data_IF_532867681412
#
_entry.id   IF_532867681412
#
_cell.length_a   1.000
_cell.length_b   1.000
_cell.length_c   1.000
_cell.angle_alpha   90.00
_cell.angle_beta   90.00
_cell.angle_gamma   90.00
#
_symmetry.space_group_name_H-M   'P 1'
#
loop_
_entity.id
_entity.type
_entity.pdbx_description
1 polymer ?
#
# COMPACT_ATOMS: atom_id res chain seq x y z
N UNK A 1 16.74 -3.92 -10.63
CA UNK A 1 18.43 -4.08 -10.48
C UNK A 1 18.90 -2.97 -10.11
N UNK A 2 19.86 -2.53 -9.14
CA UNK A 2 20.50 -1.36 -9.41
C UNK A 2 21.54 -1.15 -10.06
N UNK A 3 22.13 -0.45 -11.24
CA UNK A 3 22.79 -0.85 -11.78
C UNK A 3 23.98 0.70 -12.00
N UNK A 4 24.73 0.76 -12.03
CA UNK A 4 26.01 1.39 -11.96
C UNK A 4 26.04 2.14 -12.88
N UNK A 5 25.90 3.14 -13.27
CA UNK A 5 25.88 4.30 -14.63
C UNK A 5 27.33 4.82 -15.09
N UNK A 6 28.05 5.50 -14.27
CA UNK A 6 29.38 6.72 -14.19
C UNK A 6 29.51 6.62 -13.15
N UNK A 7 31.15 7.02 -13.07
CA UNK A 7 31.68 7.50 -11.97
C UNK A 7 32.47 8.86 -12.71
N UNK A 8 32.29 10.09 -12.31
CA UNK A 8 33.46 10.82 -12.48
C UNK A 8 32.80 12.31 -11.75
N UNK A 9 33.75 13.08 -11.28
CA UNK A 9 34.19 14.03 -10.81
C UNK A 9 33.68 13.91 -9.07
N UNK A 10 33.88 12.61 -9.11
CA UNK A 10 33.70 11.63 -7.36
C UNK A 10 32.14 11.96 -7.55
N UNK A 11 31.41 11.66 -8.15
CA UNK A 11 29.92 11.58 -8.15
C UNK A 11 29.61 9.90 -8.77
N UNK A 12 29.46 9.48 -7.90
CA UNK A 12 28.94 7.81 -8.50
C UNK A 12 27.57 7.95 -8.70
N UNK A 13 26.95 7.70 -9.99
CA UNK A 13 25.70 7.72 -10.40
C UNK A 13 25.03 6.14 -10.64
N UNK A 14 24.23 5.64 -10.11
CA UNK A 14 23.32 4.52 -9.45
C UNK A 14 21.90 4.76 -10.56
N UNK A 15 21.43 3.63 -11.59
CA UNK A 15 20.15 3.81 -11.86
C UNK A 15 19.56 2.89 -11.09
N UNK A 16 18.64 3.20 -10.40
CA UNK A 16 17.07 2.32 -9.73
C UNK A 16 15.98 2.34 -10.58
N UNK A 17 15.36 1.20 -9.98
CA UNK A 17 14.43 1.07 -11.15
C UNK A 17 13.15 2.15 -10.67
N UNK A 18 13.13 2.78 -9.89
CA UNK A 18 11.85 3.55 -9.50
C UNK A 18 11.62 4.68 -8.82
N UNK A 19 11.50 5.86 -8.27
CA UNK A 19 11.34 6.59 -7.67
C UNK A 19 11.29 6.22 -5.70
N UNK A 20 10.21 5.52 -5.71
CA UNK A 20 10.87 4.43 -4.63
C UNK A 20 11.63 3.50 -4.06
N UNK A 21 12.18 3.19 -5.32
CA UNK A 21 13.20 2.49 -4.76
C UNK A 21 14.57 3.40 -4.53
N UNK A 22 14.27 4.30 -4.61
CA UNK A 22 15.40 5.45 -4.39
C UNK A 22 15.03 6.06 -3.11
N UNK A 23 13.88 6.16 -2.26
CA UNK A 23 13.58 6.46 -1.12
C UNK A 23 13.59 5.90 -0.04
N UNK A 24 13.42 3.98 -1.01
CA UNK A 24 13.82 3.19 0.37
C UNK A 24 15.98 3.14 0.19
N UNK A 25 16.42 3.31 -0.66
CA UNK A 25 17.66 2.87 0.23
C UNK A 25 18.19 4.34 0.68
N UNK A 26 17.72 5.55 0.10
CA UNK A 26 17.97 6.57 1.25
C UNK A 26 17.91 6.31 2.87
N UNK A 27 15.85 5.91 2.98
CA UNK A 27 16.01 5.42 4.70
C UNK A 27 16.84 4.31 5.16
N UNK A 28 16.75 3.35 4.52
CA UNK A 28 17.37 2.31 4.72
C UNK A 28 18.86 1.79 5.13
N UNK A 29 19.62 2.31 3.54
CA UNK A 29 20.62 1.97 3.31
C UNK A 29 21.88 2.93 3.07
N UNK A 30 21.28 3.81 3.12
CA UNK A 30 21.84 5.05 2.92
C UNK A 30 23.85 5.40 3.83
N UNK A 31 23.43 4.82 4.79
CA UNK A 31 24.75 4.97 5.96
C UNK A 31 26.00 3.93 5.17
N UNK A 32 24.93 2.45 4.77
CA UNK A 32 25.74 1.54 4.28
C UNK A 32 26.57 1.91 3.16
N UNK A 33 25.98 2.52 2.15
CA UNK A 33 26.21 2.79 0.95
C UNK A 33 27.25 3.99 1.04
N UNK A 34 27.20 4.70 2.09
CA UNK A 34 28.29 6.09 2.27
C UNK A 34 29.54 5.19 2.58
N UNK A 35 29.13 4.47 3.44
CA UNK A 35 30.55 4.01 4.35
C UNK A 35 31.16 2.97 3.32
N UNK A 36 30.30 2.12 2.39
CA UNK A 36 31.26 1.22 1.16
C UNK A 36 31.51 1.65 0.35
N UNK A 37 30.91 3.02 -0.32
CA UNK A 37 31.59 3.94 -1.56
C UNK A 37 33.14 4.24 -0.82
N UNK A 38 32.88 5.12 0.44
CA UNK A 38 34.02 5.72 0.55
C UNK A 38 35.40 4.33 0.93
N UNK A 39 35.27 3.44 1.25
CA UNK A 39 36.06 1.96 1.12
C UNK A 39 36.45 2.10 0.19
N UNK A 40 35.59 2.18 -0.93
CA UNK A 40 35.77 1.33 -2.11
C UNK A 40 36.86 2.99 -3.11
N UNK A 41 36.08 3.54 -2.87
CA UNK A 41 36.29 4.30 -4.40
C UNK A 41 36.87 5.30 -3.33
N UNK A 42 36.46 6.36 -2.08
CA UNK A 42 37.42 7.13 -1.28
C UNK A 42 36.77 7.97 -0.77
N UNK A 43 37.23 8.72 0.15
CA UNK A 43 36.47 10.16 0.75
C UNK A 43 35.91 10.57 -0.09
N UNK A 44 34.84 11.75 -0.22
CA UNK A 44 34.39 12.70 -0.34
C UNK A 44 33.59 11.96 -1.59
N UNK A 45 33.16 10.71 -2.35
CA UNK A 45 32.47 10.46 -3.12
C UNK A 45 30.90 10.84 -2.77
N UNK A 46 30.49 11.41 -3.98
CA UNK A 46 29.23 11.66 -3.92
C UNK A 46 27.83 10.92 -4.62
N UNK A 47 27.43 10.04 -3.84
CA UNK A 47 26.38 9.32 -4.65
C UNK A 47 25.28 10.09 -5.37
N UNK A 48 25.03 9.64 -6.44
CA UNK A 48 23.72 10.25 -7.36
C UNK A 48 22.59 9.19 -7.96
N UNK A 49 21.54 9.50 -8.18
CA UNK A 49 20.97 8.39 -8.67
C UNK A 49 19.83 8.78 -9.62
N UNK A 50 19.71 7.79 -10.73
CA UNK A 50 18.92 7.74 -12.19
C UNK A 50 17.87 7.09 -11.86
N UNK A 51 16.68 7.86 -11.70
CA UNK A 51 15.74 6.87 -11.75
C UNK A 51 15.32 6.74 -13.74
N UNK A 52 15.14 4.93 -13.69
CA UNK A 52 14.41 4.48 -14.78
C UNK A 52 13.32 4.79 -15.70
N UNK A 53 13.49 6.07 -16.28
CA UNK A 53 12.14 6.25 -16.91
C UNK A 53 11.86 5.35 -18.08
N UNK A 54 10.66 4.74 -17.82
CA UNK A 54 10.03 3.78 -19.05
C UNK A 54 9.56 4.72 -19.79
N UNK A 55 10.05 5.12 -21.10
CA UNK A 55 10.08 5.82 -22.39
C UNK A 55 8.20 6.34 -22.32
N UNK A 56 8.07 7.47 -22.17
CA UNK A 56 7.51 7.95 -23.70
C UNK A 56 7.67 9.64 -23.53
N UNK A 57 8.27 9.92 -24.67
CA UNK A 57 8.63 11.74 -24.65
C UNK A 57 9.84 11.86 -23.95
N UNK A 58 11.08 12.47 -24.40
CA UNK A 58 12.16 13.29 -24.50
C UNK A 58 12.16 14.18 -23.35
N UNK A 59 13.62 14.61 -22.85
CA UNK A 59 14.20 15.63 -22.62
C UNK A 59 15.14 14.99 -20.89
N UNK A 60 15.93 15.14 -21.19
CA UNK A 60 17.12 15.18 -19.89
C UNK A 60 16.43 15.60 -18.42
N UNK A 61 16.13 15.22 -17.09
CA UNK A 61 15.47 15.59 -16.13
C UNK A 61 16.78 14.97 -15.36
N UNK A 62 17.64 15.67 -15.15
CA UNK A 62 19.05 14.82 -14.36
C UNK A 62 18.99 15.68 -12.91
N UNK A 63 18.53 15.05 -11.89
CA UNK A 63 18.02 15.78 -10.57
C UNK A 63 19.30 15.44 -9.49
N UNK A 64 19.61 16.63 -9.62
CA UNK A 64 21.36 16.41 -8.52
C UNK A 64 20.91 17.16 -7.44
N UNK A 65 20.83 16.32 -6.73
CA UNK A 65 20.53 16.48 -5.27
C UNK A 65 21.83 16.28 -4.29
N UNK A 66 21.93 17.33 -3.73
CA UNK A 66 23.64 17.58 -3.02
C UNK A 66 23.71 16.84 -1.42
N UNK A 67 23.96 15.67 -1.18
CA UNK A 67 24.18 15.32 0.07
C UNK A 67 25.61 15.65 0.82
N UNK A 68 24.90 16.91 1.25
CA UNK A 68 25.90 18.02 2.35
C UNK A 68 25.64 18.74 3.53
N UNK A 69 26.05 17.76 4.93
CA UNK A 69 25.36 18.50 6.14
C UNK A 69 26.73 19.87 6.05
N UNK A 70 26.61 20.56 5.52
CA UNK A 70 27.29 21.97 6.46
C UNK A 70 26.15 23.13 6.25
N UNK A 71 26.03 23.52 7.72
CA UNK A 71 25.29 24.24 8.16
C UNK A 71 26.32 25.74 8.56
N UNK A 72 26.01 27.04 7.75
CA UNK A 72 26.09 28.38 8.06
C UNK A 72 25.23 28.72 9.09
N UNK A 73 25.01 29.23 10.05
CA UNK A 73 24.17 30.34 11.10
C UNK A 73 24.46 31.78 9.92
N UNK A 74 22.90 32.13 9.60
CA UNK A 74 22.88 33.63 9.78
C UNK A 74 21.19 33.79 9.15
N UNK A 75 20.39 34.15 9.80
CA UNK A 75 19.50 34.50 9.29
C UNK A 75 18.64 35.83 8.66
N UNK A 76 17.86 35.14 7.72
CA UNK A 76 16.76 36.40 7.06
C UNK A 76 15.32 35.40 6.18
N UNK A 77 14.39 35.82 7.06
CA UNK A 77 13.21 35.63 6.67
C UNK A 77 12.94 35.00 5.58
N UNK A 78 12.85 33.78 4.90
CA UNK A 78 12.01 33.38 3.84
C UNK A 78 10.66 33.24 3.52
N UNK A 79 10.66 33.76 2.39
CA UNK A 79 9.23 33.64 2.35
C UNK A 79 8.54 31.81 1.75
N UNK A 80 7.33 31.72 2.53
CA UNK A 80 7.08 30.75 2.69
C UNK A 80 6.54 30.11 1.10
N UNK A 81 7.60 29.36 0.43
CA UNK A 81 7.51 28.82 -0.90
C UNK A 81 6.76 27.23 -0.56
N UNK A 82 5.29 27.59 -1.07
CA UNK A 82 4.26 26.58 -0.91
C UNK A 82 5.11 25.15 -1.47
N UNK A 83 5.75 23.79 -0.45
CA UNK A 83 5.92 22.56 -1.45
C UNK A 83 5.03 22.36 -2.79
N UNK A 84 4.91 22.49 -3.60
CA UNK A 84 4.53 21.81 -5.18
C UNK A 84 4.09 20.33 -5.12
N UNK A 85 5.10 19.47 -4.17
CA UNK A 85 5.32 17.89 -4.02
C UNK A 85 4.23 17.59 -3.28
N UNK A 86 4.30 18.51 -2.42
CA UNK A 86 2.81 17.84 -1.55
C UNK A 86 1.44 18.02 -1.85
N UNK A 87 1.11 19.34 -2.12
CA UNK A 87 -0.03 19.65 -2.96
C UNK A 87 -0.46 18.37 -4.27
N UNK A 88 0.13 18.47 -5.07
CA UNK A 88 -0.19 17.24 -6.30
C UNK A 88 -0.26 16.06 -6.14
N UNK A 89 0.55 15.36 -4.94
CA UNK A 89 0.48 13.93 -4.25
C UNK A 89 -0.59 13.81 -3.79
N UNK A 90 -1.61 14.82 -3.24
CA UNK A 90 -2.97 14.37 -2.51
C UNK A 90 -4.32 14.75 -3.14
N UNK A 91 -4.30 15.49 -4.60
CA UNK A 91 -5.15 15.34 -5.64
C UNK A 91 -5.56 14.79 -6.67
N UNK A 92 -4.84 13.52 -7.01
CA UNK A 92 -4.38 11.93 -8.05
C UNK A 92 -4.63 10.76 -7.39
N UNK A 93 -5.13 10.58 -5.73
CA UNK A 93 -4.87 9.09 -5.31
C UNK A 93 -6.71 8.73 -5.64
N UNK A 94 -6.98 7.80 -6.37
CA UNK A 94 -8.43 7.44 -6.69
C UNK A 94 -8.51 6.11 -5.38
N UNK A 95 -9.52 6.17 -4.14
CA UNK A 95 -9.79 5.06 -3.57
C UNK A 95 -10.45 4.13 -3.91
N UNK A 96 -11.31 4.29 -5.24
CA UNK A 96 -12.79 3.44 -5.86
C UNK A 96 -13.23 3.16 -5.09
N UNK A 97 -13.84 4.02 -3.83
CA UNK A 97 -14.93 4.04 -2.71
C UNK A 97 -16.12 4.77 -3.49
N UNK A 98 -16.92 4.22 -3.11
CA UNK A 98 -18.68 5.19 -3.62
C UNK A 98 -18.96 5.43 -2.27
N UNK A 99 -19.35 7.12 -2.42
CA UNK A 99 -19.71 7.95 -1.25
C UNK A 99 -21.37 7.46 -0.93
N UNK A 100 -21.56 6.83 -1.99
CA UNK A 100 -22.99 6.67 -2.01
C UNK A 100 -23.02 5.61 -0.14
N UNK A 101 -22.50 4.73 -0.16
CA UNK A 101 -22.39 3.56 1.33
C UNK A 101 -21.34 3.82 2.17
N UNK A 102 -22.54 4.26 3.00
CA UNK A 102 -21.61 5.15 4.75
C UNK A 102 -22.10 4.36 5.63
N UNK A 103 -22.24 4.55 7.01
CA UNK A 103 -22.75 3.73 8.25
C UNK A 103 -24.22 4.18 7.98
N UNK A 104 -24.70 5.79 8.09
CA UNK A 104 -25.85 6.08 8.34
C UNK A 104 -27.15 5.27 7.49
N UNK A 105 -26.27 4.81 6.10
CA UNK A 105 -27.04 3.48 5.46
C UNK A 105 -26.87 2.51 5.37
N UNK A 106 -26.29 1.94 6.36
CA UNK A 106 -25.81 0.84 6.87
C UNK A 106 -26.75 0.24 7.78
N UNK A 107 -27.75 -0.55 7.59
CA UNK A 107 -28.83 -0.91 8.63
C UNK A 107 -28.15 -1.92 9.90
N UNK A 108 -28.37 -1.96 10.96
CA UNK A 108 -27.63 -2.67 12.12
C UNK A 108 -29.03 -3.65 12.42
N UNK A 109 -28.53 -4.58 12.51
CA UNK A 109 -29.52 -5.95 13.03
C UNK A 109 -28.79 -6.85 14.00
N UNK A 110 -29.01 -7.77 14.88
CA UNK A 110 -28.64 -8.60 15.48
C UNK A 110 -27.58 -9.42 15.12
N UNK A 111 -27.34 -9.80 13.67
CA UNK A 111 -26.46 -10.85 13.22
C UNK A 111 -25.52 -9.76 12.34
N UNK A 112 -25.21 -8.26 12.27
CA UNK A 112 -24.22 -7.55 11.92
C UNK A 112 -23.86 -6.44 12.93
N UNK A 113 -24.30 -6.65 14.34
CA UNK A 113 -24.00 -5.12 15.29
C UNK A 113 -22.44 -5.06 15.42
N UNK A 114 -22.19 -6.78 15.35
CA UNK A 114 -20.65 -6.42 16.28
C UNK A 114 -19.59 -6.07 15.10
N UNK A 115 -20.08 -6.76 13.84
CA UNK A 115 -19.25 -6.08 12.48
C UNK A 115 -19.29 -4.41 12.64
N UNK A 116 -20.32 -3.79 12.42
CA UNK A 116 -20.45 -2.57 12.51
C UNK A 116 -19.83 -2.04 13.77
N UNK A 117 -19.90 -2.02 14.80
CA UNK A 117 -19.06 -1.65 16.02
C UNK A 117 -17.79 -1.54 15.72
N UNK A 118 -17.08 -2.57 15.25
CA UNK A 118 -15.62 -2.95 14.94
C UNK A 118 -15.41 -2.44 13.75
N UNK A 119 -15.99 -2.16 13.04
CA UNK A 119 -15.65 -1.31 11.72
C UNK A 119 -15.49 0.37 12.05
N UNK A 120 -16.53 0.30 13.11
CA UNK A 120 -16.66 1.97 13.58
C UNK A 120 -15.29 2.33 14.32
N UNK A 121 -14.73 0.96 14.92
CA UNK A 121 -13.35 1.34 15.48
C UNK A 121 -12.31 1.20 14.73
N UNK A 122 -12.37 0.51 13.50
CA UNK A 122 -11.28 0.63 12.60
C UNK A 122 -11.68 2.06 11.99
N UNK A 123 -12.55 2.38 11.50
CA UNK A 123 -11.97 3.86 11.28
C UNK A 123 -11.91 4.81 12.38
N UNK A 124 -12.21 4.81 12.98
CA UNK A 124 -11.17 5.87 14.21
C UNK A 124 -9.51 5.46 14.29
N UNK A 125 -9.51 4.31 14.19
CA UNK A 125 -7.71 4.17 14.61
C UNK A 125 -7.35 2.57 13.59
N UNK A 126 -6.99 3.17 12.12
CA UNK A 126 -7.02 2.24 11.12
C UNK A 126 -5.49 1.54 11.77
N UNK A 127 -5.57 0.57 11.78
CA UNK A 127 -4.28 -0.86 12.23
C UNK A 127 -3.76 -0.84 13.37
N UNK A 128 -4.70 -0.37 14.53
CA UNK A 128 -4.58 -0.71 15.94
C UNK A 128 -5.61 -1.88 15.84
N UNK A 129 -6.81 -1.76 16.11
CA UNK A 129 -7.61 -2.59 16.49
C UNK A 129 -8.43 -3.73 15.15
N UNK A 130 -8.52 -4.98 15.20
CA UNK A 130 -9.00 -5.97 14.34
C UNK A 130 -8.67 -5.90 13.15
N UNK A 131 -6.82 -6.29 13.00
CA UNK A 131 -6.27 -6.42 11.89
C UNK A 131 -5.27 -7.19 11.54
N UNK A 132 -5.83 -8.27 10.72
CA UNK A 132 -6.88 -7.89 9.70
C UNK A 132 -7.88 -7.94 10.15
N UNK A 133 -9.02 -7.24 9.51
CA UNK A 133 -10.51 -7.33 9.64
C UNK A 133 -10.49 -8.70 8.35
N UNK A 134 -11.26 -9.47 8.76
CA UNK A 134 -11.88 -10.48 7.51
C UNK A 134 -13.27 -10.58 8.25
N UNK A 135 -14.32 -10.23 6.69
CA UNK A 135 -15.94 -10.48 6.85
C UNK A 135 -16.40 -11.12 5.95
N UNK A 136 -16.78 -12.25 6.60
CA UNK A 136 -18.04 -13.66 5.93
C UNK A 136 -19.40 -13.30 5.66
N UNK A 137 -19.81 -14.13 4.89
CA UNK A 137 -21.27 -14.59 4.91
C UNK A 137 -22.15 -14.72 3.22
N UNK A 138 -23.22 -14.76 3.34
CA UNK A 138 -23.38 -15.18 1.65
C UNK A 138 -23.46 -14.04 1.26
N UNK A 139 -23.66 -14.21 0.11
CA UNK A 139 -23.69 -12.76 -1.31
C UNK A 139 -25.42 -12.01 -0.66
N UNK A 140 -25.38 -10.63 -0.88
CA UNK A 140 -26.11 -9.66 -0.84
C UNK A 140 -26.60 -9.42 1.14
N UNK A 141 -25.38 -10.12 2.01
CA UNK A 141 -25.47 -9.70 3.02
C UNK A 141 -24.75 -8.06 3.31
N UNK A 142 -24.51 -7.19 2.63
CA UNK A 142 -23.43 -6.11 2.75
C UNK A 142 -22.45 -5.93 2.70
N UNK A 143 -21.83 -7.31 2.98
CA UNK A 143 -19.97 -6.88 2.96
C UNK A 143 -19.45 -5.47 2.11
N UNK A 144 -19.84 -5.97 0.94
CA UNK A 144 -19.48 -4.69 -0.03
C UNK A 144 -19.97 -2.90 0.28
N UNK A 145 -20.94 -2.91 1.06
CA UNK A 145 -21.21 -1.70 1.51
C UNK A 145 -20.53 -1.52 2.52
N UNK A 146 -20.66 -2.37 3.73
CA UNK A 146 -19.66 -2.34 4.87
C UNK A 146 -18.27 -1.68 4.37
N UNK A 147 -17.21 -2.58 3.62
CA UNK A 147 -16.00 -2.34 2.78
C UNK A 147 -15.82 -0.65 2.55
N UNK A 148 -17.17 -0.01 2.17
CA UNK A 148 -17.19 1.45 1.55
C UNK A 148 -17.58 1.77 2.29
N UNK A 149 -17.91 1.82 3.52
CA UNK A 149 -18.80 2.68 4.63
C UNK A 149 -17.41 3.16 5.31
N UNK A 150 -16.45 1.66 6.12
CA UNK A 150 -15.34 1.82 6.47
C UNK A 150 -14.42 2.30 5.70
N UNK A 151 -14.15 2.33 4.49
CA UNK A 151 -13.43 3.02 3.42
C UNK A 151 -13.32 5.07 3.54
N UNK A 152 -14.73 5.02 3.25
CA UNK A 152 -15.47 6.35 3.24
C UNK A 152 -14.89 7.55 4.79
N UNK A 153 -15.95 6.26 5.81
CA UNK A 153 -15.40 6.89 7.33
C UNK A 153 -13.95 7.28 7.52
N UNK A 154 -12.75 6.64 7.54
CA UNK A 154 -11.41 6.46 7.18
C UNK A 154 -11.23 7.56 6.82
N UNK A 155 -11.53 7.89 5.53
CA UNK A 155 -11.12 9.15 4.44
C UNK A 155 -11.77 10.28 5.24
N UNK A 156 -12.77 10.50 5.66
CA UNK A 156 -13.27 11.49 6.59
C UNK A 156 -12.70 11.67 7.52
N UNK A 157 -11.95 11.07 8.59
CA UNK A 157 -11.26 11.09 9.59
C UNK A 157 -9.70 11.48 9.47
N UNK A 158 -9.34 10.88 8.46
CA UNK A 158 -8.27 10.24 8.50
C UNK A 158 -7.67 11.10 7.14
N UNK A 159 -7.90 12.14 6.51
CA UNK A 159 -7.57 12.71 5.04
C UNK A 159 -6.59 12.32 4.34
N UNK A 160 -4.95 12.44 5.42
CA UNK A 160 -3.70 11.82 5.15
C UNK A 160 -3.71 10.62 4.56
N UNK A 161 -4.51 9.40 4.85
CA UNK A 161 -4.12 7.98 4.83
C UNK A 161 -4.75 7.99 3.20
N UNK A 162 -4.05 6.76 2.91
CA UNK A 162 -4.21 6.67 1.33
C UNK A 162 -5.27 5.04 1.37
N UNK A 163 -6.56 5.42 1.34
CA UNK A 163 -7.41 4.18 1.51
C UNK A 163 -7.58 3.79 0.11
N UNK A 164 -7.61 1.99 -0.40
CA UNK A 164 -7.86 1.83 -1.33
C UNK A 164 -8.60 0.70 -1.52
N UNK A 165 -9.84 0.64 -2.30
CA UNK A 165 -10.97 -0.53 -2.22
C UNK A 165 -10.91 -1.26 -3.39
N UNK A 166 -10.66 -2.48 -3.88
CA UNK A 166 -10.70 -3.23 -4.84
C UNK A 166 -11.27 -4.58 -5.28
N UNK A 167 -12.06 -5.23 -5.29
CA UNK A 167 -12.07 -6.21 -5.84
C UNK A 167 -11.23 -7.26 -6.21
N UNK A 168 -11.31 -8.38 -5.56
CA UNK A 168 -10.06 -9.56 -5.99
C UNK A 168 -10.13 -9.62 -7.27
N UNK A 169 -11.20 -10.14 -8.13
CA UNK A 169 -11.31 -9.85 -8.95
C UNK A 169 -10.37 -9.01 -10.09
N UNK A 170 -10.36 -7.45 -10.33
CA UNK A 170 -9.69 -6.35 -10.63
C UNK A 170 -8.10 -5.95 -10.14
N UNK A 171 -8.14 -6.63 -8.76
CA UNK A 171 -6.44 -7.39 -8.15
C UNK A 171 -6.18 -8.17 -9.32
N UNK A 172 -6.75 -9.23 -9.61
CA UNK A 172 -6.08 -10.34 -10.81
C UNK A 172 -6.15 -9.91 -11.64
N UNK A 173 -7.02 -8.93 -12.45
CA UNK A 173 -6.99 -8.44 -13.74
C UNK A 173 -5.95 -7.68 -13.69
N UNK A 174 -5.49 -6.67 -12.96
CA UNK A 174 -4.40 -5.25 -12.78
C UNK A 174 -3.17 -6.23 -12.82
N UNK A 175 -3.07 -7.73 -11.89
CA UNK A 175 -1.69 -8.29 -11.76
C UNK A 175 -1.41 -8.85 -13.17
N UNK A 176 -2.39 -9.51 -13.82
CA UNK A 176 -2.19 -10.34 -15.17
C UNK A 176 -1.66 -8.96 -16.54
N UNK A 177 -2.00 -7.67 -16.08
CA UNK A 177 -1.59 -6.66 -17.42
C UNK A 177 -0.57 -6.52 -16.77
N UNK A 178 -0.03 -6.37 -15.45
CA UNK A 178 1.22 -6.09 -14.79
C UNK A 178 2.22 -6.98 -15.57
N UNK A 179 2.64 -8.42 -15.10
CA UNK A 179 3.19 -9.27 -15.77
C UNK A 179 3.54 -8.94 -17.46
N UNK A 180 2.12 -9.00 -17.77
CA UNK A 180 1.89 -8.47 -19.51
C UNK A 180 2.80 -7.65 -20.22
N UNK A 181 2.72 -6.16 -19.19
CA UNK A 181 3.90 -5.21 -19.55
C UNK A 181 5.31 -4.93 -18.94
N UNK A 182 5.76 -6.21 -17.90
CA UNK A 182 6.97 -6.57 -16.85
C UNK A 182 6.90 -5.78 -16.19
N UNK A 183 5.67 -5.12 -15.47
CA UNK A 183 5.25 -3.60 -14.70
C UNK A 183 5.32 -4.76 -13.19
N UNK A 184 5.34 -5.95 -13.11
CA UNK A 184 5.13 -6.29 -11.78
C UNK A 184 5.78 -5.54 -10.16
N UNK A 185 6.70 -5.05 -10.59
CA UNK A 185 7.61 -4.08 -9.09
C UNK A 185 6.62 -3.06 -8.97
N UNK A 186 6.38 -2.60 -9.93
CA UNK A 186 5.13 -0.97 -10.11
C UNK A 186 4.30 -1.03 -9.19
N UNK A 187 3.47 -2.59 -9.36
CA UNK A 187 2.18 -3.02 -9.13
C UNK A 187 2.74 -3.76 -7.77
N UNK A 188 3.73 -4.29 -7.09
CA UNK A 188 3.83 -4.20 -5.92
C UNK A 188 4.14 -3.30 -4.93
N UNK A 189 4.94 -1.99 -5.61
CA UNK A 189 5.42 -0.79 -4.84
C UNK A 189 3.86 -0.21 -4.59
N UNK A 190 2.84 0.00 -5.93
CA UNK A 190 1.55 0.64 -5.61
C UNK A 190 0.76 0.22 -4.36
N UNK A 191 0.64 -1.31 -4.59
CA UNK A 191 -0.46 -1.80 -3.44
C UNK A 191 0.49 -2.11 -1.76
N UNK A 192 1.53 -2.08 -1.75
CA UNK A 192 2.77 -2.08 -0.55
C UNK A 192 2.04 0.14 0.04
N UNK A 193 2.29 0.77 -0.75
CA UNK A 193 2.28 2.44 -0.60
C UNK A 193 0.67 2.72 0.44
N UNK A 194 -0.30 1.84 0.18
CA UNK A 194 -1.43 1.97 1.13
C UNK A 194 -1.42 1.90 2.46
N UNK A 195 -2.58 2.46 2.95
CA UNK A 195 -2.80 2.96 4.69
C UNK A 195 -3.42 1.86 4.78
N UNK A 196 -4.33 2.04 3.96
CA UNK A 196 -5.62 1.10 4.41
C UNK A 196 -5.80 0.11 2.70
N UNK A 197 -5.68 -1.01 3.29
CA UNK A 197 -6.18 -1.99 1.89
C UNK A 197 -7.42 -2.81 1.83
N UNK A 198 -8.18 -2.62 1.27
CA UNK A 198 -9.42 -3.26 1.53
C UNK A 198 -9.59 -3.72 -0.12
N UNK A 199 -9.84 -5.52 0.23
CA UNK A 199 -9.53 -6.18 -0.94
C UNK A 199 -11.06 -7.21 -0.68
N UNK A 200 -11.90 -6.86 -1.37
CA UNK A 200 -13.55 -7.52 -1.60
C UNK A 200 -13.08 -8.60 -2.29
N UNK A 201 -14.02 -10.17 -1.87
CA UNK A 201 -14.27 -11.36 -2.40
C UNK A 201 -13.22 -11.93 -2.78
N UNK A 202 -12.30 -12.03 -1.84
CA UNK A 202 -10.77 -12.68 -1.83
C UNK A 202 -11.14 -14.49 -2.18
N UNK A 203 -12.54 -14.77 -2.40
CA UNK A 203 -12.65 -16.33 -2.91
C UNK A 203 -12.39 -16.19 -4.09
N UNK A 204 -11.86 -15.01 -5.12
CA UNK A 204 -12.01 -14.77 -6.33
C UNK A 204 -10.58 -15.23 -6.92
N UNK A 205 -9.60 -15.24 -5.85
CA UNK A 205 -8.23 -15.79 -6.10
C UNK A 205 -7.96 -16.98 -5.78
N UNK A 206 -9.49 -17.77 -5.95
CA UNK A 206 -8.84 -19.41 -5.66
C UNK A 206 -8.36 -19.84 -6.93
N UNK A 207 -7.25 -20.63 -7.08
CA UNK A 207 -7.12 -21.35 -8.40
C UNK A 207 -6.18 -20.60 -9.00
N UNK A 208 -5.70 -19.21 -8.59
CA UNK A 208 -4.70 -18.56 -9.12
C UNK A 208 -3.72 -18.36 -8.31
N UNK A 209 -2.61 -19.08 -8.38
CA UNK A 209 -1.42 -19.46 -7.52
C UNK A 209 -0.79 -18.08 -7.46
N UNK A 210 -0.06 -17.63 -8.46
CA UNK A 210 0.88 -16.75 -8.97
C UNK A 210 0.16 -14.64 -8.32
N UNK A 211 -1.41 -15.33 -8.11
CA UNK A 211 -1.79 -14.13 -7.85
C UNK A 211 -2.45 -14.10 -6.31
N UNK A 212 -2.20 -15.00 -5.71
CA UNK A 212 -2.10 -15.58 -4.35
C UNK A 212 -0.66 -15.29 -3.78
N UNK A 213 0.03 -16.11 -4.52
CA UNK A 213 1.74 -15.70 -4.06
C UNK A 213 1.85 -13.99 -3.76
N UNK A 214 1.73 -13.13 -4.61
CA UNK A 214 1.85 -11.88 -4.81
C UNK A 214 1.54 -11.21 -3.92
N UNK A 215 -0.47 -11.54 -3.81
CA UNK A 215 -1.54 -11.09 -2.69
C UNK A 215 -0.79 -11.43 -1.35
N UNK A 216 -0.49 -12.31 -0.97
CA UNK A 216 0.11 -12.91 -0.04
C UNK A 216 1.45 -12.01 0.68
N UNK A 217 2.70 -11.66 -0.10
CA UNK A 217 3.32 -10.54 -0.27
C UNK A 217 3.31 -8.99 0.09
N UNK A 218 2.24 -8.50 -0.49
CA UNK A 218 1.69 -7.44 -0.29
C UNK A 218 1.06 -7.43 1.25
N UNK A 219 0.55 -8.67 1.52
CA UNK A 219 -0.84 -8.70 2.44
C UNK A 219 0.37 -8.39 4.00
N UNK A 220 1.63 -9.83 3.70
CA UNK A 220 2.61 -9.14 5.17
C UNK A 220 3.16 -8.24 5.64
N UNK A 221 3.96 -7.24 3.86
CA UNK A 221 4.39 -5.75 4.05
C UNK A 221 3.65 -4.62 4.40
N UNK A 222 1.86 -4.89 4.49
CA UNK A 222 0.99 -3.99 5.14
C UNK A 222 1.02 -4.33 6.38
N UNK A 223 0.88 -5.68 6.83
CA UNK A 223 0.61 -6.35 8.16
C UNK A 223 1.96 -5.96 8.69
N UNK A 224 3.13 -5.94 8.67
CA UNK A 224 4.18 -5.75 9.64
C UNK A 224 4.40 -4.62 9.37
N UNK A 225 3.84 -3.06 8.56
CA UNK A 225 4.29 -2.01 8.88
C UNK A 225 2.84 -1.28 9.16
N UNK A 226 1.66 -2.51 10.31
CA UNK A 226 0.51 -2.04 10.81
C UNK A 226 0.16 -1.49 10.59
N UNK A 227 -0.66 -1.70 8.84
CA UNK A 227 -1.80 -1.08 7.94
C UNK A 227 -2.51 -1.45 8.04
N UNK A 228 -3.69 -0.72 7.65
CA UNK A 228 -5.09 -1.88 7.86
C UNK A 228 -5.28 -2.65 6.89
N UNK A 229 -5.84 -3.87 6.87
CA UNK A 229 -6.30 -4.66 6.12
C UNK A 229 -7.38 -4.78 6.44
N UNK A 230 -8.37 -4.96 5.23
CA UNK A 230 -9.98 -5.56 5.41
C UNK A 230 -9.99 -6.73 4.18
N UNK A 231 -10.66 -7.61 4.58
CA UNK A 231 -10.68 -8.89 3.53
C UNK A 231 -12.15 -9.42 3.63
N UNK A 232 -13.13 -9.26 2.19
CA UNK A 232 -14.38 -9.97 2.61
C UNK A 232 -14.08 -11.28 2.02
N UNK A 233 -14.94 -12.60 2.08
CA UNK A 233 -15.60 -13.68 1.02
C UNK A 233 -16.90 -14.00 1.34
N UNK A 234 -17.37 -14.58 1.01
CA UNK A 234 -18.41 -15.16 0.65
C UNK A 234 -18.95 -16.68 1.37
N UNK A 235 -17.45 -17.09 1.66
CA UNK A 235 -17.08 -18.05 2.60
C UNK A 235 -16.43 -17.95 3.48
N UNK A 236 -16.34 -19.06 4.66
CA UNK A 236 -15.85 -19.00 5.55
C UNK A 236 -14.21 -18.98 5.75
N UNK A 237 -13.15 -18.87 6.18
CA UNK A 237 -11.78 -19.44 6.03
C UNK A 237 -11.68 -20.55 5.81
N UNK A 238 -12.16 -21.88 6.52
CA UNK A 238 -11.87 -23.14 6.72
C UNK A 238 -12.97 -23.68 5.28
N UNK A 239 -13.63 -23.00 4.14
CA UNK A 239 -14.15 -23.70 3.01
C UNK A 239 -13.31 -22.79 1.95
N UNK A 240 -12.38 -22.03 2.26
CA UNK A 240 -11.78 -21.36 0.48
C UNK A 240 -10.99 -22.76 0.67
N UNK A 241 -10.98 -23.98 -0.02
CA UNK A 241 -10.67 -24.74 -0.74
C UNK A 241 -10.18 -23.94 -1.98
N UNK A 242 -8.69 -24.22 -2.32
CA UNK A 242 -7.30 -24.19 -3.07
C UNK A 242 -7.20 -22.46 -3.32
N UNK A 243 -7.42 -22.09 -2.10
CA UNK A 243 -6.42 -21.03 -1.71
C UNK A 243 -5.38 -21.48 -0.31
N UNK A 244 -4.35 -20.85 -0.86
CA UNK A 244 -2.92 -21.22 -0.14
C UNK A 244 -2.92 -21.37 1.44
N UNK A 245 -2.31 -22.45 1.88
CA UNK A 245 -2.70 -22.68 3.15
C UNK A 245 -1.98 -21.47 4.48
N UNK A 246 -1.00 -20.71 3.54
CA UNK A 246 -0.07 -19.69 4.32
C UNK A 246 -1.13 -18.36 4.59
N UNK A 247 -1.96 -18.18 3.06
CA UNK A 247 -3.29 -17.06 3.46
C UNK A 247 -4.35 -17.67 4.66
N UNK A 248 -4.94 -18.74 4.36
CA UNK A 248 -5.74 -19.38 5.01
C UNK A 248 -5.39 -19.16 6.92
N UNK A 249 -4.28 -19.67 6.66
CA UNK A 249 -3.46 -19.70 8.55
C UNK A 249 -3.51 -18.41 8.72
N UNK A 250 -3.63 -17.14 7.96
CA UNK A 250 -3.51 -15.82 8.31
C UNK A 250 -4.54 -15.37 9.02
N UNK A 251 -5.78 -15.52 8.11
CA UNK A 251 -6.87 -15.55 8.03
C UNK A 251 -7.57 -15.81 9.36
N UNK A 252 -7.56 -16.96 9.84
CA UNK A 252 -7.32 -17.69 11.01
C UNK A 252 -6.69 -17.40 12.33
N UNK A 253 -5.74 -17.16 12.23
CA UNK A 253 -4.64 -16.65 13.11
C UNK A 253 -4.39 -15.33 14.25
N UNK A 254 -4.85 -14.50 13.70
CA UNK A 254 -4.79 -12.82 14.14
C UNK A 254 -5.77 -12.89 15.09
N UNK A 255 -6.26 -13.48 16.39
CA UNK A 255 -6.74 -13.73 17.47
C UNK A 255 -7.30 -12.88 17.93
N UNK A 256 -7.17 -11.63 16.70
CA UNK A 256 -7.99 -10.05 17.30
C UNK A 256 -8.98 -10.21 15.53
N UNK A 257 -9.04 -10.92 14.93
CA UNK A 257 -9.48 -10.92 13.74
C UNK A 257 -11.41 -10.74 13.90
N UNK A 258 -12.25 -10.26 13.51
CA UNK A 258 -13.54 -10.21 14.05
C UNK A 258 -14.12 -10.98 12.77
N UNK A 259 -13.95 -12.47 13.10
CA UNK A 259 -14.91 -13.21 12.03
C UNK A 259 -15.71 -13.30 12.42
N UNK A 260 -16.86 -12.51 11.18
CA UNK A 260 -18.23 -12.09 11.78
C UNK A 260 -18.61 -12.68 10.38
N UNK A 261 -19.99 -13.59 10.99
CA UNK A 261 -20.89 -14.25 9.80
C UNK A 261 -22.12 -13.33 10.04
N UNK A 262 -21.93 -12.95 9.25
CA UNK A 262 -23.31 -12.08 8.24
C UNK A 262 -24.60 -13.21 8.26
N UNK A 263 -25.11 -13.25 8.46
CA UNK A 263 -26.83 -14.01 7.95
C UNK A 263 -27.50 -13.13 7.94
N UNK A 264 -28.39 -12.97 6.77
CA UNK A 264 -29.98 -12.50 6.34
C UNK A 264 -30.81 -12.92 8.00
N UNK A 265 -31.19 -11.76 8.38
CA UNK A 265 -32.16 -11.75 8.98
C UNK A 265 -33.67 -12.46 8.68
N UNK A 266 -33.99 -13.46 9.20
CA UNK A 266 -35.15 -14.35 8.73
C UNK A 266 -36.36 -12.86 9.00
#
# INVERSE_FOLDING_TARGET
>A
PIIPLSYEDNKFTIQVPSQFFYEYLEEKYVNVLKVTLYRVIGQGTILNYRIKVVDKVKEDGMITLPTGNDAPRTGKKSADIPSLFESKARQDWDSHLNPKYNFDNYFEGTSNRLVRSSSEAIAQEPGKTFNPMFVFGASGVGKTHLCHAIGNRIQEIHPEKKVLYISAHLFTVQYTEAIRKNTTNDFMYFYQGVDVLILDDIQELIGKDKTQNTFFHIFNHLHLLGKQLILTSDKAPVDLQGMEERLITRLKWFGKTVNTRLYPTP
#
